data_IF_504940363308
#
_entry.id   IF_504940363308
#
_cell.length_a   1.000
_cell.length_b   1.000
_cell.length_c   1.000
_cell.angle_alpha   90.00
_cell.angle_beta   90.00
_cell.angle_gamma   90.00
#
_symmetry.space_group_name_H-M   'P 1'
#
loop_
_entity.id
_entity.type
_entity.pdbx_description
1 polymer ?
#
# COMPACT_ATOMS: atom_id res chain seq x y z
N UNK A 1 -2.35 -9.77 38.81
CA UNK A 1 -1.88 -10.03 37.51
C UNK A 1 -2.09 -9.59 36.53
N UNK A 2 -0.88 -9.11 35.58
CA UNK A 2 -1.15 -8.65 34.99
C UNK A 2 -1.47 -10.17 33.28
N UNK A 3 -2.79 -9.91 32.68
CA UNK A 3 -3.13 -10.26 32.12
C UNK A 3 -2.53 -10.45 30.52
N UNK A 4 -1.74 -9.86 29.99
CA UNK A 4 -1.17 -9.47 28.78
C UNK A 4 -0.12 -8.68 29.44
N UNK A 5 1.12 -9.06 28.88
CA UNK A 5 2.75 -8.18 29.64
C UNK A 5 2.70 -7.10 27.86
N UNK A 6 3.54 -6.64 28.08
CA UNK A 6 3.48 -5.45 26.55
C UNK A 6 3.85 -6.04 25.20
N UNK A 7 4.66 -6.89 25.13
CA UNK A 7 4.64 -7.58 23.92
C UNK A 7 3.59 -8.29 23.30
N UNK A 8 2.89 -8.90 24.36
CA UNK A 8 1.93 -9.51 23.69
C UNK A 8 0.72 -8.21 23.47
N UNK A 9 0.29 -6.88 24.11
CA UNK A 9 -0.62 -6.20 23.76
C UNK A 9 0.10 -5.61 22.37
N UNK A 10 1.49 -5.62 22.16
CA UNK A 10 2.11 -4.60 21.07
C UNK A 10 2.06 -5.95 19.46
N UNK A 11 1.78 -7.05 20.05
CA UNK A 11 1.16 -8.12 19.04
C UNK A 11 0.19 -8.14 18.55
N UNK A 12 -1.05 -8.05 19.56
CA UNK A 12 -1.88 -7.78 19.60
C UNK A 12 -2.71 -6.14 18.48
N UNK A 13 -1.93 -5.39 19.21
CA UNK A 13 -1.98 -3.84 18.34
C UNK A 13 -2.03 -3.89 16.54
N UNK A 14 -0.64 -5.05 16.50
CA UNK A 14 -0.39 -5.09 14.81
C UNK A 14 -1.24 -6.02 13.93
N UNK A 15 -1.91 -7.44 15.04
CA UNK A 15 -2.54 -7.99 14.09
C UNK A 15 -4.23 -7.64 14.58
N UNK A 16 -4.82 -6.45 15.02
CA UNK A 16 -6.02 -5.75 15.27
C UNK A 16 -6.54 -4.58 14.34
N UNK A 17 -5.17 -4.02 14.64
CA UNK A 17 -5.03 -2.13 13.92
C UNK A 17 -5.45 -1.97 15.59
N UNK A 18 -5.14 -0.61 15.33
CA UNK A 18 -5.86 0.12 16.35
C UNK A 18 -7.26 0.54 17.01
N UNK A 19 -8.32 0.29 16.01
CA UNK A 19 -9.71 -0.11 16.25
C UNK A 19 -9.93 -1.10 16.53
N UNK A 20 -9.34 -2.22 16.38
CA UNK A 20 -9.53 -3.49 16.84
C UNK A 20 -9.22 -3.69 18.45
N UNK A 21 -7.98 -3.04 18.23
CA UNK A 21 -7.44 -3.43 19.80
C UNK A 21 -8.20 -2.37 20.63
N UNK A 22 -8.35 -1.27 20.29
CA UNK A 22 -9.23 -0.48 21.07
C UNK A 22 -10.55 -0.91 21.48
N UNK A 23 -11.66 -1.41 20.63
CA UNK A 23 -12.58 -2.13 20.85
C UNK A 23 -12.49 -3.65 21.87
N UNK A 24 -11.59 -4.58 21.81
CA UNK A 24 -11.57 -5.77 22.82
C UNK A 24 -10.90 -5.15 23.67
N UNK A 25 -9.63 -4.48 23.70
CA UNK A 25 -8.62 -4.07 24.79
C UNK A 25 -9.22 -2.82 26.05
N UNK A 26 -9.45 -2.11 25.31
CA UNK A 26 -9.85 -0.93 25.98
C UNK A 26 -11.25 -0.54 25.84
N UNK A 27 -11.91 -1.55 25.53
CA UNK A 27 -13.25 -1.30 25.94
C UNK A 27 -13.98 -0.09 25.41
N UNK A 28 -13.28 0.59 24.10
CA UNK A 28 -13.78 2.16 24.08
C UNK A 28 -14.25 1.63 22.52
N UNK A 29 -15.92 2.12 23.15
CA UNK A 29 -17.09 2.50 22.28
C UNK A 29 -17.39 3.40 21.41
N UNK A 30 -16.61 4.75 22.12
CA UNK A 30 -16.57 5.81 21.30
C UNK A 30 -15.93 5.69 20.13
N UNK A 31 -16.39 5.70 19.20
CA UNK A 31 -15.78 6.02 18.03
C UNK A 31 -15.62 7.86 17.51
N UNK A 32 -14.69 7.80 18.01
CA UNK A 32 -14.16 9.46 17.55
C UNK A 32 -13.49 9.15 16.35
N UNK A 33 -13.76 10.26 15.64
CA UNK A 33 -13.61 10.67 13.83
C UNK A 33 -11.96 10.09 13.88
N UNK A 34 -11.09 9.98 14.55
CA UNK A 34 -10.39 9.62 14.43
C UNK A 34 -9.93 7.95 14.55
N UNK A 35 -10.70 7.18 15.24
CA UNK A 35 -10.86 5.50 15.52
C UNK A 35 -12.11 5.20 13.91
N UNK A 36 -12.84 6.39 13.52
CA UNK A 36 -13.74 5.75 12.19
C UNK A 36 -12.77 6.17 10.91
N UNK A 37 -11.59 6.56 11.19
CA UNK A 37 -10.49 6.80 9.75
C UNK A 37 -9.45 6.19 10.29
N UNK A 38 -9.54 4.96 10.17
CA UNK A 38 -7.94 4.15 10.77
C UNK A 38 -6.92 4.39 9.95
N UNK A 39 -6.33 4.63 8.88
CA UNK A 39 -5.46 5.16 8.30
C UNK A 39 -4.98 6.61 8.54
N UNK A 40 -3.80 6.75 8.88
CA UNK A 40 -3.32 8.10 9.20
C UNK A 40 -2.03 8.57 8.42
N UNK A 41 -1.96 9.47 7.94
CA UNK A 41 -0.99 10.11 7.46
C UNK A 41 0.94 9.95 8.03
N UNK A 42 0.49 10.25 9.33
CA UNK A 42 1.55 10.53 10.27
C UNK A 42 1.70 8.74 10.43
N UNK A 43 1.40 7.87 10.28
CA UNK A 43 2.13 6.25 10.35
C UNK A 43 3.01 6.30 8.57
N UNK A 44 2.65 6.64 7.87
CA UNK A 44 3.73 7.20 7.31
C UNK A 44 4.99 7.37 6.81
N UNK A 45 5.63 6.99 6.47
CA UNK A 45 7.17 7.70 6.44
C UNK A 45 7.15 8.35 4.84
N UNK A 46 7.74 9.84 4.95
CA UNK A 46 7.99 10.19 3.37
C UNK A 46 9.62 10.31 3.42
N UNK A 47 10.16 9.72 2.22
CA UNK A 47 11.51 10.23 1.84
C UNK A 47 11.36 10.45 0.79
N UNK A 48 12.39 11.95 0.44
CA UNK A 48 12.21 12.45 -1.12
C UNK A 48 13.17 11.23 -1.51
N UNK A 49 12.48 11.22 -2.91
CA UNK A 49 13.28 10.88 -3.94
C UNK A 49 12.98 9.10 -4.02
N UNK A 50 12.29 8.56 -3.15
CA UNK A 50 12.51 6.76 -2.95
C UNK A 50 11.94 6.26 -4.05
N UNK A 51 11.09 7.18 -4.78
CA UNK A 51 10.25 6.53 -6.06
C UNK A 51 11.22 6.15 -7.33
N UNK A 52 12.96 6.32 -7.15
CA UNK A 52 13.27 6.66 -8.44
C UNK A 52 14.58 5.38 -7.54
N UNK A 53 14.83 4.96 -6.19
CA UNK A 53 15.88 4.28 -5.61
C UNK A 53 15.12 2.82 -6.51
N UNK A 54 17.09 2.52 -6.79
CA UNK A 54 16.89 1.04 -7.60
C UNK A 54 17.93 -0.15 -6.31
N UNK A 55 18.55 0.96 -4.73
CA UNK A 55 18.91 0.83 -3.79
C UNK A 55 18.09 1.81 -2.72
N UNK A 56 17.44 0.82 -1.58
CA UNK A 56 17.37 1.37 -0.57
C UNK A 56 17.95 1.51 0.62
N UNK A 57 18.28 2.46 1.85
CA UNK A 57 18.64 2.02 2.88
C UNK A 57 18.21 0.93 3.78
N UNK A 58 19.81 0.36 4.06
CA UNK A 58 19.33 -0.90 4.67
C UNK A 58 18.28 -1.15 6.59
N UNK A 59 18.91 0.03 6.85
CA UNK A 59 17.85 0.50 7.90
C UNK A 59 16.80 1.83 7.69
N UNK A 60 15.31 2.42 7.78
CA UNK A 60 14.94 3.08 8.29
C UNK A 60 13.98 3.24 9.02
N UNK A 61 13.57 4.39 10.00
CA UNK A 61 13.25 4.01 10.87
C UNK A 61 12.13 5.52 11.14
N UNK A 62 10.91 5.05 11.48
CA UNK A 62 9.81 6.51 11.62
C UNK A 62 10.35 6.80 12.82
N UNK A 63 9.43 8.35 12.87
CA UNK A 63 9.87 8.93 14.49
C UNK A 63 9.01 8.47 15.31
N UNK A 64 9.61 8.48 16.57
CA UNK A 64 8.82 7.74 17.92
C UNK A 64 9.03 8.55 18.86
N UNK A 65 9.44 10.36 18.97
CA UNK A 65 8.95 11.14 19.68
C UNK A 65 8.73 12.00 18.97
N UNK A 66 7.26 12.47 19.60
CA UNK A 66 7.17 14.07 19.22
C UNK A 66 8.21 15.30 18.93
N UNK A 67 9.20 15.56 19.94
CA UNK A 67 10.46 16.25 19.89
C UNK A 67 10.93 15.79 18.08
N UNK A 68 10.92 14.79 17.81
CA UNK A 68 11.42 14.01 16.49
C UNK A 68 10.96 14.35 15.18
N UNK A 69 9.72 13.91 15.45
CA UNK A 69 8.36 14.28 14.42
C UNK A 69 8.34 15.42 13.91
N UNK A 70 9.37 15.79 12.98
CA UNK A 70 9.27 17.06 11.96
C UNK A 70 8.71 16.56 10.87
N UNK A 71 7.74 17.73 10.77
CA UNK A 71 6.78 17.94 9.39
C UNK A 71 7.94 17.65 8.46
N UNK A 72 8.04 17.12 7.47
CA UNK A 72 9.32 17.08 6.01
C UNK A 72 9.03 18.50 5.49
N UNK A 73 8.01 19.03 4.91
CA UNK A 73 7.91 20.29 4.21
C UNK A 73 6.40 21.00 4.69
N UNK A 74 6.39 22.23 4.91
CA UNK A 74 5.21 22.72 5.41
C UNK A 74 4.67 23.01 4.33
N UNK A 75 5.05 23.24 3.07
CA UNK A 75 4.36 23.23 1.95
C UNK A 75 4.09 22.17 1.28
N UNK A 76 4.29 20.94 1.93
CA UNK A 76 3.72 19.41 1.42
C UNK A 76 2.58 19.69 1.34
N UNK A 77 1.61 19.29 0.42
CA UNK A 77 -0.01 19.64 0.29
C UNK A 77 -0.36 18.24 1.34
N UNK A 78 -1.13 18.67 2.27
CA UNK A 78 -1.78 17.71 2.85
C UNK A 78 -3.25 17.36 2.86
N UNK A 79 -3.83 16.73 2.83
CA UNK A 79 -5.12 16.36 3.17
C UNK A 79 -5.69 15.26 4.33
N UNK A 80 -5.28 14.91 4.81
CA UNK A 80 -4.94 14.62 6.11
C UNK A 80 -6.52 15.27 7.28
N UNK A 81 -7.00 14.30 8.40
CA UNK A 81 -8.01 14.79 9.04
C UNK A 81 -7.25 16.18 10.13
N UNK A 82 -8.03 16.69 11.04
CA UNK A 82 -7.05 17.86 11.67
C UNK A 82 -6.21 16.92 12.84
N UNK A 83 -4.81 17.73 12.58
CA UNK A 83 -3.67 16.98 13.37
C UNK A 83 -2.80 15.54 12.80
N UNK A 84 -3.42 15.25 11.77
CA UNK A 84 -2.88 14.45 10.69
C UNK A 84 -1.37 15.09 10.02
N UNK A 85 -0.16 14.32 9.76
CA UNK A 85 1.02 15.24 9.11
C UNK A 85 1.07 14.19 8.70
N UNK A 86 2.41 14.63 7.81
CA UNK A 86 3.49 13.31 7.22
C UNK A 86 4.74 13.69 7.86
N UNK A 87 5.54 12.75 8.01
CA UNK A 87 6.65 12.61 9.05
C UNK A 87 7.33 11.75 7.99
N UNK A 88 8.49 12.22 8.29
CA UNK A 88 10.15 12.47 7.67
C UNK A 88 10.47 10.97 8.76
N UNK A 89 11.80 10.05 7.78
CA UNK A 89 12.41 8.96 8.96
C UNK A 89 13.07 9.88 9.89
N UNK A 90 13.01 9.73 10.71
CA UNK A 90 14.17 9.63 12.55
C UNK A 90 15.35 9.23 11.51
N UNK A 91 15.68 7.83 11.13
CA UNK A 91 16.94 7.60 10.80
C UNK A 91 16.55 7.01 9.43
N UNK A 92 17.73 6.83 8.59
CA UNK A 92 18.04 6.11 7.44
C UNK A 92 19.82 5.89 7.49
N UNK A 93 19.80 4.55 7.30
CA UNK A 93 21.25 4.36 7.45
C UNK A 93 21.83 4.45 6.20
N UNK A 94 23.25 4.99 6.34
CA UNK A 94 24.41 5.42 4.74
C UNK A 94 24.85 4.11 4.20
N UNK A 95 24.84 2.62 4.53
CA UNK A 95 24.20 1.55 3.72
C UNK A 95 23.20 1.52 3.06
N UNK A 96 23.41 1.36 1.96
CA UNK A 96 22.36 0.85 0.72
C UNK A 96 22.41 -0.25 0.17
N UNK A 97 20.99 -1.01 0.60
CA UNK A 97 20.91 -3.02 -0.67
C UNK A 97 19.78 -2.50 -1.83
N UNK A 98 20.22 -3.60 -2.50
CA UNK A 98 18.85 -3.91 -3.25
C UNK A 98 17.45 -4.19 -2.83
N UNK A 99 16.75 -4.28 -3.12
CA UNK A 99 14.88 -4.28 -2.75
C UNK A 99 15.11 -5.95 -3.00
N UNK A 100 14.45 -6.45 -2.61
CA UNK A 100 14.07 -8.15 -2.42
C UNK A 100 12.90 -8.41 -3.52
N UNK A 101 12.38 -7.31 -4.02
CA UNK A 101 11.83 -7.21 -5.63
C UNK A 101 10.44 -6.23 -5.66
N UNK A 102 9.62 -6.40 -6.41
CA UNK A 102 9.20 -5.15 -6.96
C UNK A 102 7.91 -6.12 -7.52
N UNK A 103 6.75 -5.39 -6.53
CA UNK A 103 5.14 -6.31 -7.18
C UNK A 103 4.54 -4.96 -7.74
N UNK A 104 3.34 -4.96 -8.79
CA UNK A 104 2.66 -4.27 -9.33
C UNK A 104 1.15 -4.66 -8.84
N UNK A 105 -0.39 -3.83 -9.19
CA UNK A 105 -0.95 -4.66 -8.97
C UNK A 105 -1.79 -3.96 -10.07
N UNK A 106 -2.69 -4.44 -10.45
CA UNK A 106 -3.34 -3.59 -11.43
C UNK A 106 -5.25 -3.84 -10.70
N UNK A 107 -5.93 -2.89 -10.88
CA UNK A 107 -7.29 -3.08 -10.82
C UNK A 107 -8.09 -2.57 -11.94
N UNK A 108 -8.23 -3.82 -12.97
CA UNK A 108 -8.84 -3.00 -13.97
C UNK A 108 -10.34 -2.39 -14.42
N UNK A 109 -10.41 -1.44 -14.85
CA UNK A 109 -11.87 -1.14 -15.02
C UNK A 109 -13.01 -1.84 -15.71
N UNK A 110 -14.20 -2.01 -15.14
CA UNK A 110 -14.77 -2.80 -16.01
C UNK A 110 -14.95 -1.86 -17.81
N UNK A 111 -16.92 -1.66 -17.72
CA UNK A 111 -17.13 -1.58 -18.93
C UNK A 111 -17.43 0.30 -18.55
N UNK A 112 -17.06 1.19 -18.82
CA UNK A 112 -17.78 2.72 -18.02
C UNK A 112 -16.58 3.31 -18.34
N UNK A 113 -17.10 4.80 -17.49
CA UNK A 113 -15.85 5.73 -17.32
C UNK A 113 -15.06 5.55 -15.72
N UNK A 114 -15.15 3.85 -15.63
CA UNK A 114 -14.41 3.96 -14.07
C UNK A 114 -12.90 3.53 -14.98
N UNK A 115 -11.80 3.69 -14.03
CA UNK A 115 -10.38 4.24 -14.36
C UNK A 115 -9.42 2.78 -14.04
N UNK A 116 -8.22 2.40 -14.70
CA UNK A 116 -7.70 1.54 -14.47
C UNK A 116 -6.87 1.83 -13.78
N UNK A 117 -6.56 1.43 -12.40
CA UNK A 117 -5.52 1.65 -11.12
C UNK A 117 -4.85 0.60 -11.14
N UNK A 118 -3.44 1.54 -10.94
CA UNK A 118 -2.12 0.60 -10.91
C UNK A 118 -1.36 1.14 -9.51
N UNK A 119 -0.54 0.38 -8.65
CA UNK A 119 0.01 0.33 -7.93
C UNK A 119 1.45 -0.57 -7.92
N UNK A 120 2.70 0.38 -7.73
CA UNK A 120 3.95 -0.69 -7.53
C UNK A 120 4.45 -0.41 -6.14
N UNK A 121 4.55 -1.35 -5.72
CA UNK A 121 5.55 -1.66 -4.15
C UNK A 121 6.89 -2.56 -4.42
N UNK A 122 7.87 -1.93 -3.77
CA UNK A 122 8.98 -2.42 -3.96
C UNK A 122 9.45 -2.71 -1.98
N UNK A 123 9.67 -4.38 -1.64
CA UNK A 123 10.18 -4.42 -0.85
C UNK A 123 11.74 -4.31 0.14
N UNK A 124 12.18 -3.78 0.97
CA UNK A 124 13.38 -4.19 1.36
C UNK A 124 12.87 -4.61 3.42
N UNK A 125 13.58 -6.08 4.04
CA UNK A 125 13.84 -6.18 5.09
C UNK A 125 11.97 -5.76 5.64
N UNK A 126 11.03 -6.18 5.13
CA UNK A 126 9.66 -6.10 5.73
C UNK A 126 9.47 -4.99 5.54
N UNK A 127 9.63 -3.99 5.15
CA UNK A 127 9.81 -2.09 4.55
C UNK A 127 9.09 -2.06 3.15
N UNK A 128 7.84 -1.69 3.04
CA UNK A 128 7.07 -1.49 1.52
C UNK A 128 7.39 -0.41 0.97
N UNK A 129 8.10 0.46 -0.26
CA UNK A 129 8.47 1.30 -0.64
C UNK A 129 7.20 1.68 -2.24
N UNK A 130 5.97 2.33 -1.90
CA UNK A 130 5.62 3.51 -2.96
C UNK A 130 6.14 3.94 -3.96
N UNK A 131 6.31 2.97 -5.24
CA UNK A 131 7.42 3.98 -6.11
C UNK A 131 6.80 4.50 -7.56
N UNK A 132 5.42 3.70 -7.66
CA UNK A 132 4.16 4.06 -8.10
C UNK A 132 2.96 4.27 -8.21
N UNK A 133 1.77 5.29 -8.20
CA UNK A 133 0.47 4.44 -8.00
C UNK A 133 -0.32 5.88 -9.47
N UNK A 134 -1.60 5.21 -9.57
CA UNK A 134 -2.17 6.20 -10.65
C UNK A 134 -3.40 4.89 -11.19
N UNK A 135 -4.30 5.86 -12.25
CA UNK A 135 -4.96 5.92 -12.91
C UNK A 135 -5.11 5.73 -14.27
N UNK A 136 -5.40 4.70 -14.82
CA UNK A 136 -5.52 5.20 -16.71
C UNK A 136 -6.89 4.88 -17.13
N UNK A 137 -6.99 6.24 -18.15
CA UNK A 137 -8.40 5.76 -18.92
C UNK A 137 -8.25 4.86 -19.96
N UNK A 138 -9.42 4.27 -20.42
CA UNK A 138 -9.25 3.34 -21.75
C UNK A 138 -9.46 1.69 -21.44
N UNK A 139 -9.74 1.31 -19.96
CA UNK A 139 -10.01 -0.23 -20.03
C UNK A 139 -8.77 -0.97 -20.48
N UNK A 140 -9.37 -1.57 -20.83
CA UNK A 140 -8.57 -2.99 -21.74
C UNK A 140 -8.02 -2.77 -23.36
N UNK A 141 -7.85 -1.22 -23.48
CA UNK A 141 -7.32 -1.17 -24.88
C UNK A 141 -5.78 -1.06 -25.05
N UNK A 142 -5.22 -1.33 -26.20
CA UNK A 142 -4.20 -1.47 -26.43
C UNK A 142 -3.12 -0.33 -25.82
N UNK A 143 -3.46 1.09 -25.82
CA UNK A 143 -2.86 2.03 -25.14
C UNK A 143 -2.48 2.22 -23.65
N UNK A 144 -3.69 1.16 -23.20
CA UNK A 144 -3.64 1.33 -21.43
C UNK A 144 -2.61 0.34 -21.12
N UNK A 145 -2.85 -1.53 -21.63
CA UNK A 145 -1.79 -2.33 -21.77
C UNK A 145 -0.64 -1.76 -22.14
N UNK A 146 -0.34 -1.14 -22.92
CA UNK A 146 1.20 -0.94 -23.36
C UNK A 146 1.73 0.15 -22.00
N UNK A 147 0.95 1.24 -22.12
CA UNK A 147 1.08 1.61 -20.83
C UNK A 147 1.76 1.41 -19.44
N UNK A 148 0.83 0.36 -19.15
CA UNK A 148 1.07 -0.41 -17.40
C UNK A 148 2.28 -1.50 -18.07
N UNK A 149 2.58 -2.13 -19.22
CA UNK A 149 3.48 -2.90 -19.64
C UNK A 149 5.10 -1.97 -19.58
N UNK A 150 4.84 -0.40 -19.87
CA UNK A 150 6.29 0.16 -19.67
C UNK A 150 6.27 0.47 -18.37
N UNK A 151 4.90 0.72 -17.42
CA UNK A 151 5.46 1.77 -16.29
C UNK A 151 6.06 0.35 -14.87
N UNK A 152 5.52 -0.96 -15.49
CA UNK A 152 6.34 -2.39 -15.11
C UNK A 152 7.68 -2.53 -15.57
N UNK A 153 8.39 -2.08 -16.88
CA UNK A 153 9.37 -1.99 -17.11
C UNK A 153 10.41 -0.80 -16.67
N UNK A 154 9.78 0.64 -16.58
CA UNK A 154 10.44 1.36 -15.70
C UNK A 154 10.79 1.32 -13.88
N UNK A 155 10.15 0.33 -13.65
CA UNK A 155 9.87 0.04 -12.31
C UNK A 155 10.91 -1.49 -11.45
N UNK A 156 10.88 -2.24 -12.98
CA UNK A 156 11.54 -3.24 -12.61
C UNK A 156 10.88 -4.45 -11.77
N UNK A 157 9.82 -4.25 -12.38
CA UNK A 157 8.76 -5.33 -11.93
C UNK A 157 8.69 -6.60 -11.93
N UNK A 158 9.01 -7.64 -11.08
CA UNK A 158 9.10 -8.88 -11.05
C UNK A 158 7.34 -9.76 -10.94
N UNK A 159 6.85 -9.29 -10.15
CA UNK A 159 5.51 -9.45 -10.31
C UNK A 159 4.11 -9.19 -10.64
N UNK A 160 3.80 -9.10 -11.45
CA UNK A 160 2.17 -8.30 -11.64
C UNK A 160 0.68 -9.22 -10.95
N UNK A 161 0.24 -7.96 -10.07
CA UNK A 161 -1.28 -9.25 -9.66
C UNK A 161 -2.14 -8.38 -10.47
N UNK A 162 -3.38 -9.11 -10.74
CA UNK A 162 -3.99 -8.17 -11.50
C UNK A 162 -5.69 -8.87 -11.08
N UNK A 163 -6.37 -7.91 -10.60
CA UNK A 163 -7.41 -7.78 -9.93
C UNK A 163 -8.78 -8.82 -10.96
N UNK A 164 -9.41 -9.57 -10.76
CA UNK A 164 -10.43 -10.27 -12.28
C UNK A 164 -11.67 -10.29 -11.51
N UNK A 165 -12.00 -9.35 -10.63
CA UNK A 165 -13.46 -9.71 -10.46
C UNK A 165 -14.42 -9.11 -11.68
N UNK A 166 -13.98 -8.58 -12.36
CA UNK A 166 -14.62 -8.91 -13.99
C UNK A 166 -14.28 -9.21 -14.91
N UNK A 167 -15.02 -10.20 -16.25
CA UNK A 167 -14.09 -10.49 -17.13
C UNK A 167 -13.49 -11.55 -17.72
N UNK A 168 -13.53 -12.42 -16.44
CA UNK A 168 -12.99 -13.64 -16.51
C UNK A 168 -11.63 -13.92 -17.28
N UNK A 169 -11.14 -13.16 -16.25
CA UNK A 169 -9.27 -13.56 -17.44
C UNK A 169 -9.32 -12.47 -18.35
N UNK A 170 -10.13 -11.78 -18.61
CA UNK A 170 -9.62 -11.45 -20.26
C UNK A 170 -8.39 -10.37 -19.98
N UNK A 171 -8.71 -9.25 -18.68
CA UNK A 171 -7.26 -8.24 -18.48
C UNK A 171 -5.98 -9.15 -18.58
N UNK A 172 -6.07 -9.94 -17.64
CA UNK A 172 -4.90 -11.14 -17.89
C UNK A 172 -4.13 -11.61 -19.39
N UNK A 173 -5.55 -12.00 -20.34
CA UNK A 173 -5.02 -12.78 -21.42
C UNK A 173 -4.69 -11.08 -22.20
N UNK A 174 -5.10 -10.30 -22.37
CA UNK A 174 -4.62 -9.38 -22.64
C UNK A 174 -3.40 -9.02 -22.68
N UNK A 175 -3.32 -8.62 -21.47
CA UNK A 175 -2.00 -7.92 -21.01
C UNK A 175 -0.73 -8.89 -20.84
N UNK A 176 -0.33 -10.35 -20.84
CA UNK A 176 0.32 -11.18 -20.56
C UNK A 176 1.36 -10.74 -22.04
N UNK A 177 1.15 -11.08 -23.15
CA UNK A 177 1.31 -11.36 -24.18
C UNK A 177 2.16 -9.68 -24.59
N UNK A 178 1.77 -8.65 -24.34
CA UNK A 178 2.16 -7.25 -24.76
C UNK A 178 3.64 -6.97 -23.24
N UNK A 179 3.49 -7.72 -22.00
CA UNK A 179 4.22 -7.51 -20.67
C UNK A 179 5.26 -8.46 -21.32
N UNK A 180 5.22 -9.76 -21.95
CA UNK A 180 6.16 -10.60 -22.16
C UNK A 180 6.81 -10.20 -23.06
N UNK A 181 7.05 -9.14 -24.42
CA UNK A 181 7.46 -8.26 -25.13
C UNK A 181 7.99 -7.33 -24.76
N UNK A 182 7.56 -6.37 -24.01
CA UNK A 182 8.40 -5.35 -23.16
C UNK A 182 9.02 -5.36 -21.91
N UNK A 183 8.69 -6.13 -20.88
CA UNK A 183 9.09 -6.53 -19.83
C UNK A 183 8.92 -7.76 -19.07
N UNK A 184 9.30 -8.88 -19.12
CA UNK A 184 8.94 -10.31 -19.24
C UNK A 184 8.81 -10.17 -17.42
N UNK A 185 7.78 -10.81 -17.00
CA UNK A 185 7.68 -11.01 -15.53
C UNK A 185 6.52 -11.63 -15.18
N UNK A 186 6.68 -12.26 -14.35
CA UNK A 186 5.64 -13.36 -13.59
C UNK A 186 3.53 -12.54 -13.71
N UNK A 187 2.76 -12.74 -14.05
CA UNK A 187 1.70 -12.38 -14.12
C UNK A 187 0.45 -13.40 -13.55
N UNK A 188 0.34 -12.75 -12.33
CA UNK A 188 -0.77 -13.80 -11.96
C UNK A 188 -2.63 -12.77 -11.43
N UNK A 189 -3.65 -13.97 -11.43
CA UNK A 189 -4.81 -13.13 -11.36
C UNK A 189 -5.30 -13.39 -9.92
N UNK A 190 -5.89 -12.46 -9.45
CA UNK A 190 -6.78 -12.59 -7.81
C UNK A 190 -7.74 -12.84 -7.95
N UNK A 191 -8.75 -13.04 -6.86
CA UNK A 191 -10.01 -13.36 -6.61
C UNK A 191 -10.20 -12.87 -5.30
N UNK A 192 -10.94 -11.53 -4.97
CA UNK A 192 -11.46 -11.23 -3.52
C UNK A 192 -12.52 -11.29 -3.38
N UNK A 193 -13.28 -11.97 -2.28
CA UNK A 193 -14.30 -12.48 -2.19
C UNK A 193 -15.08 -11.84 -0.87
N UNK A 194 -14.15 -10.77 -0.16
CA UNK A 194 -14.54 -9.76 1.10
C UNK A 194 -14.81 -8.65 0.84
N UNK A 195 -15.68 -8.08 1.39
CA UNK A 195 -15.87 -6.56 1.37
C UNK A 195 -15.04 -5.46 1.17
N UNK A 196 -14.72 -4.86 0.16
CA UNK A 196 -13.49 -3.87 -0.22
C UNK A 196 -13.20 -3.14 0.43
N UNK A 197 -13.70 -2.81 1.29
CA UNK A 197 -13.81 -1.55 2.43
C UNK A 197 -13.11 -2.02 3.42
N UNK A 198 -13.02 -3.13 3.91
CA UNK A 198 -12.97 -4.01 4.73
C UNK A 198 -11.61 -4.66 4.76
N UNK A 199 -11.30 -5.65 3.29
CA UNK A 199 -10.36 -5.72 3.02
C UNK A 199 -9.25 -4.91 2.80
N UNK A 200 -9.21 -4.16 2.34
CA UNK A 200 -8.49 -2.40 1.90
C UNK A 200 -7.97 -2.20 3.47
N UNK A 201 -8.66 -1.70 4.58
CA UNK A 201 -8.28 -1.41 6.17
C UNK A 201 -7.48 -2.30 6.44
N UNK A 202 -8.05 -3.76 6.80
CA UNK A 202 -7.65 -5.11 7.50
C UNK A 202 -5.97 -5.05 6.61
N UNK A 203 -5.91 -4.74 5.57
CA UNK A 203 -4.25 -4.97 4.96
C UNK A 203 -3.36 -3.62 5.47
N UNK A 204 -3.88 -2.36 5.05
CA UNK A 204 -3.21 -1.75 4.91
C UNK A 204 -2.86 -0.97 6.70
N UNK A 205 -4.04 -1.43 7.83
CA UNK A 205 -3.92 -0.81 8.76
C UNK A 205 -2.89 -1.41 9.89
N UNK A 206 -2.44 -2.81 9.82
CA UNK A 206 -1.38 -3.01 10.46
C UNK A 206 0.05 -2.57 9.90
N UNK A 207 -0.03 -2.62 8.95
CA UNK A 207 1.58 -2.24 8.01
C UNK A 207 1.75 -0.38 7.89
N UNK A 208 0.90 0.32 8.25
CA UNK A 208 0.53 1.95 8.57
C UNK A 208 0.70 1.76 9.92
N UNK A 209 0.48 1.06 10.56
CA UNK A 209 0.40 1.38 12.31
C UNK A 209 1.77 0.68 12.52
N UNK A 210 2.26 -0.27 12.13
CA UNK A 210 3.91 -0.69 11.86
C UNK A 210 4.76 0.52 11.27
N UNK A 211 4.41 1.64 11.04
CA UNK A 211 5.30 2.46 10.30
C UNK A 211 6.69 1.87 9.12
N UNK A 212 5.73 0.99 8.36
CA UNK A 212 6.36 0.14 7.31
C UNK A 212 6.08 0.27 5.77
N UNK A 213 5.11 1.50 5.45
CA UNK A 213 5.09 1.99 4.10
C UNK A 213 5.73 3.38 4.22
N UNK A 214 6.95 3.36 3.63
CA UNK A 214 7.39 4.71 2.55
C UNK A 214 6.89 5.20 1.11
N UNK A 215 6.56 6.28 1.39
CA UNK A 215 6.51 7.19 0.43
C UNK A 215 6.71 8.93 -0.17
N UNK A 216 7.48 8.72 -1.54
CA UNK A 216 7.81 9.80 -2.17
C UNK A 216 7.13 10.97 -1.97
N UNK A 217 7.50 11.94 -1.81
CA UNK A 217 7.08 13.78 -1.47
C UNK A 217 6.42 13.79 -2.87
N UNK A 218 7.14 13.62 -3.96
CA UNK A 218 6.46 14.02 -5.26
C UNK A 218 5.98 13.11 -5.59
N UNK A 219 5.51 11.75 -5.30
CA UNK A 219 3.72 11.04 -5.07
C UNK A 219 2.92 12.05 -4.55
N UNK A 220 3.05 12.18 -3.38
CA UNK A 220 1.99 13.35 -2.63
C UNK A 220 1.53 14.37 -3.64
N UNK A 221 2.74 15.44 -3.93
CA UNK A 221 2.71 16.53 -4.85
C UNK A 221 1.73 16.35 -6.08
N UNK A 222 2.41 15.01 -6.56
CA UNK A 222 1.17 14.74 -7.65
C UNK A 222 0.12 13.92 -7.55
N UNK A 223 -0.12 13.15 -6.65
CA UNK A 223 -1.79 12.90 -6.17
C UNK A 223 -2.42 14.04 -5.88
N UNK A 224 -1.73 15.28 -5.39
CA UNK A 224 -2.74 16.55 -4.77
C UNK A 224 -2.92 17.11 -6.29
N UNK A 225 -2.27 17.31 -6.96
CA UNK A 225 -3.11 17.60 -8.44
C UNK A 225 -3.79 16.82 -9.39
N UNK A 226 -4.33 15.88 -8.87
CA UNK A 226 -5.68 15.09 -9.19
C UNK A 226 -6.68 15.84 -8.51
N UNK A 227 -8.49 14.90 -9.39
CA UNK A 227 -9.64 15.35 -9.02
C UNK A 227 -9.49 15.21 -6.97
N UNK A 228 -10.31 15.34 -6.53
CA UNK A 228 -10.32 15.08 -4.82
C UNK A 228 -10.55 13.67 -4.73
N UNK A 229 -11.53 13.20 -5.08
CA UNK A 229 -12.03 11.64 -5.41
C UNK A 229 -11.21 11.25 -5.97
N UNK A 230 -10.33 11.43 -6.64
CA UNK A 230 -9.11 10.51 -7.20
C UNK A 230 -7.76 10.64 -6.92
N UNK A 231 -7.62 11.55 -5.43
CA UNK A 231 -6.36 11.33 -4.76
C UNK A 231 -6.18 9.94 -3.72
N UNK A 232 -5.33 9.37 -3.72
CA UNK A 232 -4.87 8.21 -3.00
C UNK A 232 -5.25 8.61 -1.72
N UNK A 233 -4.00 9.57 -1.20
CA UNK A 233 -3.75 9.92 -0.07
C UNK A 233 -5.51 10.87 0.71
N UNK A 234 -6.35 11.28 0.01
CA UNK A 234 -7.61 11.44 0.31
C UNK A 234 -8.37 10.27 0.33
N UNK A 235 -8.36 9.40 -0.64
CA UNK A 235 -9.02 7.79 -0.19
C UNK A 235 -8.35 7.17 0.98
N UNK A 236 -7.13 7.47 0.94
CA UNK A 236 -6.45 6.61 2.52
C UNK A 236 -7.32 7.33 3.86
N UNK A 237 -6.99 8.36 3.85
CA UNK A 237 -7.60 9.36 5.17
C UNK A 237 -9.15 9.48 5.12
N UNK A 238 -10.05 8.95 4.23
CA UNK A 238 -11.40 8.89 4.55
C UNK A 238 -12.09 7.91 4.19
N UNK A 239 -11.46 6.28 4.19
CA UNK A 239 -12.18 5.21 4.04
C UNK A 239 -12.45 4.81 5.25
N UNK A 240 -13.58 4.01 5.17
CA UNK A 240 -14.20 3.33 6.64
C UNK A 240 -14.45 1.97 6.69
N UNK A 241 -14.94 1.53 7.77
CA UNK A 241 -15.00 -0.28 7.59
C UNK A 241 -16.71 -0.17 6.40
N UNK A 242 -17.42 0.72 6.55
CA UNK A 242 -18.66 0.93 5.97
C UNK A 242 -18.57 0.77 4.26
N UNK A 243 -19.53 -0.28 3.97
CA UNK A 243 -20.13 -0.40 2.42
C UNK A 243 -19.87 0.92 1.98
N UNK A 244 -19.26 1.40 0.48
CA UNK A 244 -19.55 3.02 -0.39
C UNK A 244 -19.01 3.61 0.68
N UNK A 245 -18.12 3.56 1.71
CA UNK A 245 -17.42 4.72 2.00
C UNK A 245 -16.98 5.99 1.80
N UNK A 246 -16.01 5.35 -0.38
CA UNK A 246 -15.63 6.21 -0.84
C UNK A 246 -16.25 6.36 -2.14
N UNK A 247 -16.67 7.39 -2.78
CA UNK A 247 -17.33 7.43 -4.34
C UNK A 247 -16.17 6.60 -5.36
N UNK A 248 -14.70 6.83 -5.03
CA UNK A 248 -13.84 6.50 -6.20
C UNK A 248 -13.18 5.64 -4.45
N UNK A 249 -12.31 4.73 -5.19
CA UNK A 249 -11.50 3.49 -4.15
C UNK A 249 -10.24 3.02 -5.24
N UNK A 250 -10.51 3.49 -6.25
CA UNK A 250 -9.75 2.61 -7.30
C UNK A 250 -7.68 2.25 -6.96
N UNK A 251 -7.85 3.62 -6.14
CA UNK A 251 -5.89 3.83 -6.42
C UNK A 251 -5.70 3.46 -4.61
N UNK A 252 -6.80 3.33 -4.15
CA UNK A 252 -5.96 3.10 -2.68
C UNK A 252 -6.33 0.98 -2.53
N UNK A 253 -7.49 0.77 -3.43
CA UNK A 253 -7.43 -0.74 -3.73
C UNK A 253 -6.28 -1.57 -4.22
N UNK A 254 -5.80 -0.84 -5.19
CA UNK A 254 -4.47 -0.94 -5.80
C UNK A 254 -3.02 -1.23 -4.92
N UNK A 255 -3.07 0.07 -4.20
CA UNK A 255 -2.26 -0.18 -3.02
C UNK A 255 -2.56 -1.39 -2.12
N UNK A 256 -3.29 -1.88 -1.49
CA UNK A 256 -4.03 -3.01 -0.82
C UNK A 256 -3.64 -4.41 -1.34
N UNK A 257 -4.28 -4.12 -3.32
CA UNK A 257 -4.10 -5.56 -3.39
C UNK A 257 -2.51 -5.94 -3.53
N UNK A 258 -1.53 -4.63 -3.86
CA UNK A 258 0.35 -5.13 -4.37
C UNK A 258 0.49 -5.12 -2.71
N UNK A 259 0.09 -4.77 -1.80
CA UNK A 259 0.56 -4.98 0.13
C UNK A 259 0.15 -6.17 0.61
N UNK A 260 -0.97 -6.87 -0.25
CA UNK A 260 -1.30 -7.79 0.51
C UNK A 260 -0.58 -8.67 -0.41
N UNK A 261 -0.24 -8.90 -1.70
CA UNK A 261 0.39 -9.96 -2.44
C UNK A 261 2.14 -10.34 -1.82
N UNK A 262 2.54 -8.87 -1.04
CA UNK A 262 4.07 -9.08 -0.49
C UNK A 262 3.43 -9.55 1.25
N UNK A 263 2.59 -9.58 1.66
CA UNK A 263 2.18 -10.51 3.19
C UNK A 263 2.10 -12.01 2.85
N UNK A 264 1.15 -12.39 1.60
CA UNK A 264 1.10 -13.37 1.45
C UNK A 264 2.45 -14.10 1.12
N UNK A 265 3.60 -14.01 0.33
CA UNK A 265 4.66 -13.86 -0.26
C UNK A 265 5.60 -14.37 0.43
N UNK A 266 5.60 -13.46 2.07
CA UNK A 266 6.64 -13.27 3.43
C UNK A 266 6.04 -14.84 4.08
N UNK A 267 5.07 -14.68 3.65
CA UNK A 267 4.10 -16.00 4.74
C UNK A 267 4.71 -17.18 4.17
N UNK A 268 4.56 -17.19 2.76
CA UNK A 268 4.82 -18.43 2.20
C UNK A 268 6.54 -19.12 2.46
N UNK A 269 7.39 -17.94 2.13
CA UNK A 269 8.73 -18.13 2.36
C UNK A 269 8.81 -18.13 4.15
N UNK A 270 8.26 -17.96 4.65
CA UNK A 270 8.39 -18.64 6.38
C UNK A 270 8.00 -19.95 6.60
N UNK A 271 6.95 -20.46 5.70
CA UNK A 271 6.35 -21.41 6.10
C UNK A 271 7.48 -22.50 5.03
N UNK A 272 7.78 -22.30 4.19
CA UNK A 272 9.25 -23.01 3.59
C UNK A 272 10.37 -23.29 4.27
N UNK A 273 10.93 -22.17 4.66
CA UNK A 273 11.91 -21.93 6.08
C UNK A 273 12.04 -22.94 6.93
N UNK A 274 10.73 -22.60 7.46
CA UNK A 274 10.04 -23.82 8.61
C UNK A 274 10.37 -24.97 8.23
N UNK A 275 9.88 -25.74 7.25
CA UNK A 275 9.53 -26.98 6.61
C UNK A 275 10.78 -27.56 6.28
N UNK A 276 11.62 -26.96 5.71
CA UNK A 276 13.48 -26.90 5.70
C UNK A 276 14.19 -26.96 6.75
N UNK A 277 14.09 -26.84 8.10
CA UNK A 277 14.42 -26.84 8.96
C UNK A 277 13.90 -27.59 9.90
N UNK A 278 13.25 -28.72 9.88
CA UNK A 278 12.66 -29.90 10.05
C UNK A 278 13.06 -31.28 9.51
N UNK A 279 13.79 -31.20 8.32
CA UNK A 279 13.78 -32.08 7.39
C UNK A 279 15.76 -32.45 7.94
#
# INVERSE_FOLDING_TARGET
>A
SKRFDEVDLLERLSSYGRSGFNLQFMLDTTMSDANRYPLKLNDLIVASGCSTWKEAPAKIQWASSPEQMKAIDPELPNVGLKGDYYVAPMHMSKEFTKFEGTIMSIDPSGRGEDKTAYAVLKMLHGVLYLTAVGSLDGGYSDDTLYRLSNIAKKNDVNYVVIESNFGDGMATALLKPIMAKIHPCEVEEVRHNIQKEKRIIDTLEPIMNGHRLVIDDLLIKEDFKLEPNHQLFRQMTRITRDKGALRHDDQIDAVAIAANAWVERMDRDQVLSYNQHKE
#
